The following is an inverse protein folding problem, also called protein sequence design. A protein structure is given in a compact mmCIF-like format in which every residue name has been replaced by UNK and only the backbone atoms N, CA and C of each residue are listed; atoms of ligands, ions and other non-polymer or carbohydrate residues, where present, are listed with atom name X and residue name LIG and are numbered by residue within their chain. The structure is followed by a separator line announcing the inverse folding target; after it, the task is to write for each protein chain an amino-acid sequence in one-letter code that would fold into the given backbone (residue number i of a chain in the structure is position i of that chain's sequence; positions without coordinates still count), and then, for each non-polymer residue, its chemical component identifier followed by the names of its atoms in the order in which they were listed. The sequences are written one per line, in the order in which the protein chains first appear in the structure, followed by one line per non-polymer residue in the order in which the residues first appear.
data_IF_668963263283
#
_entry.id   IF_668963263283
#
_cell.length_a   1.000
_cell.length_b   1.000
_cell.length_c   1.000
_cell.angle_alpha   90.00
_cell.angle_beta   90.00
_cell.angle_gamma   90.00
#
_symmetry.space_group_name_H-M   'P 1'
#
loop_
_entity.id
_entity.type
_entity.pdbx_description
1 polymer ?
#
# COMPACT_ATOMS: atom_id res chain seq x y z
N UNK A 1 -4.79 2.50 -15.80
CA UNK A 1 -3.88 2.78 -15.71
C UNK A 1 -3.80 3.91 -14.65
N UNK A 2 -5.01 4.75 -13.95
CA UNK A 2 -4.31 5.38 -12.66
C UNK A 2 -3.99 5.55 -11.54
N UNK A 3 -4.35 3.92 -11.47
CA UNK A 3 -3.64 3.39 -9.86
C UNK A 3 -2.37 2.88 -10.13
N UNK A 4 -1.53 2.52 -11.19
CA UNK A 4 -0.29 1.85 -11.19
C UNK A 4 0.16 3.29 -11.60
N UNK A 5 -0.08 4.57 -12.62
CA UNK A 5 0.74 5.49 -12.13
C UNK A 5 1.13 6.36 -10.93
N UNK A 6 0.05 5.99 -9.98
CA UNK A 6 -0.06 6.93 -8.69
C UNK A 6 1.05 5.59 -7.80
N UNK A 7 1.78 4.72 -8.31
CA UNK A 7 2.47 3.45 -7.88
C UNK A 7 4.26 3.58 -8.12
N UNK A 8 4.71 5.13 -8.06
CA UNK A 8 5.50 5.31 -8.92
C UNK A 8 6.98 4.51 -8.05
N UNK A 9 8.11 3.62 -8.95
CA UNK A 9 8.61 2.73 -8.28
C UNK A 9 8.43 1.68 -8.02
N UNK A 10 7.28 1.39 -8.06
CA UNK A 10 6.88 -0.02 -7.42
C UNK A 10 7.47 -1.16 -7.37
N UNK A 11 7.85 -2.38 -6.48
CA UNK A 11 8.19 -3.77 -6.97
C UNK A 11 6.50 -3.98 -6.92
N UNK A 12 6.94 -5.70 -7.45
CA UNK A 12 5.33 -6.50 -7.36
C UNK A 12 4.81 -6.79 -5.90
N UNK A 13 5.75 -6.71 -4.61
CA UNK A 13 5.43 -6.62 -3.58
C UNK A 13 4.46 -5.47 -3.39
N UNK A 14 5.46 -4.64 -3.30
CA UNK A 14 3.95 -3.28 -2.73
C UNK A 14 2.43 -3.62 -3.86
N UNK A 15 2.49 -3.80 -5.15
CA UNK A 15 1.38 -4.03 -5.66
C UNK A 15 0.77 -5.02 -5.16
N UNK A 16 1.25 -6.47 -4.81
CA UNK A 16 0.58 -7.11 -4.19
C UNK A 16 -0.47 -7.05 -2.67
N UNK A 17 0.52 -5.35 -2.13
CA UNK A 17 0.37 -5.03 -0.83
C UNK A 17 -0.85 -4.23 -0.57
N UNK A 18 -0.86 -3.91 -2.17
CA UNK A 18 -1.97 -3.05 -2.58
C UNK A 18 -3.51 -3.35 -2.68
N UNK A 19 -3.07 -4.48 -3.45
CA UNK A 19 -4.37 -5.30 -3.80
C UNK A 19 -4.69 -6.14 -2.47
N UNK A 20 -4.03 -6.22 -1.52
CA UNK A 20 -4.23 -6.89 -0.26
C UNK A 20 -5.27 -6.29 0.60
N UNK A 21 -4.38 -4.75 0.81
CA UNK A 21 -5.29 -3.46 1.63
C UNK A 21 -7.16 -3.14 1.08
N UNK A 22 -6.51 -2.65 -0.45
CA UNK A 22 -8.20 -2.46 -0.66
C UNK A 22 -9.14 -3.76 -0.96
N UNK A 23 -8.92 -4.98 -1.00
CA UNK A 23 -9.60 -5.83 -0.21
C UNK A 23 -10.01 -5.56 1.36
N UNK A 24 -9.23 -5.63 1.79
CA UNK A 24 -9.34 -5.23 3.19
C UNK A 24 -10.30 -4.26 3.77
N UNK A 25 -9.94 -3.07 3.01
CA UNK A 25 -10.72 -1.87 3.05
C UNK A 25 -12.20 -2.27 2.68
N UNK A 26 -12.98 -2.43 1.57
CA UNK A 26 -13.83 -3.37 1.38
C UNK A 26 -14.69 -4.33 2.24
N UNK A 27 -13.96 -5.44 2.70
CA UNK A 27 -14.17 -6.22 3.47
C UNK A 27 -14.57 -5.47 4.96
N UNK A 28 -14.26 -4.77 5.63
CA UNK A 28 -14.15 -3.52 6.34
C UNK A 28 -15.37 -3.22 6.98
N UNK A 29 -15.74 -2.61 5.39
CA UNK A 29 -17.21 -2.41 5.02
C UNK A 29 -18.50 -3.41 4.32
N UNK A 30 -17.79 -4.19 5.03
CA UNK A 30 -19.27 -5.33 4.74
C UNK A 30 -19.23 -5.52 3.05
N UNK A 31 -18.32 -5.55 2.33
CA UNK A 31 -18.60 -5.39 0.77
C UNK A 31 -17.66 -6.38 0.34
N UNK A 32 -18.55 -7.08 -0.64
CA UNK A 32 -17.91 -8.21 -1.36
C UNK A 32 -16.60 -7.93 -2.60
N UNK A 33 -17.22 -6.86 -3.10
CA UNK A 33 -16.53 -5.98 -4.30
C UNK A 33 -15.60 -5.19 -3.57
N UNK A 34 -14.85 -4.94 -4.44
CA UNK A 34 -13.74 -4.04 -4.32
C UNK A 34 -13.77 -2.79 -5.16
N UNK A 35 -13.63 -1.56 -5.18
CA UNK A 35 -14.08 -0.41 -5.31
C UNK A 35 -12.78 0.75 -6.24
N UNK A 36 -12.88 1.49 -7.05
CA UNK A 36 -11.91 2.46 -7.39
C UNK A 36 -11.35 3.13 -5.92
N UNK A 37 -12.00 3.72 -5.12
CA UNK A 37 -11.90 4.63 -3.86
C UNK A 37 -10.77 3.59 -2.82
N UNK A 38 -10.92 2.14 -2.67
CA UNK A 38 -10.72 0.99 -1.92
C UNK A 38 -8.94 1.25 -2.42
N UNK A 39 -8.89 0.87 -3.71
CA UNK A 39 -7.33 1.12 -4.70
C UNK A 39 -6.86 2.67 -3.76
N UNK A 40 -7.14 3.45 -4.30
CA UNK A 40 -6.59 4.80 -3.70
C UNK A 40 -6.54 4.81 -2.24
N UNK A 41 -7.11 4.71 -1.54
CA UNK A 41 -6.44 4.52 0.06
C UNK A 41 -5.31 3.67 -0.23
N UNK A 42 -5.88 1.92 -0.58
CA UNK A 42 -4.38 1.14 -0.40
C UNK A 42 -2.97 1.74 -0.89
N UNK A 43 -3.07 2.16 -1.89
CA UNK A 43 -1.76 3.15 -3.07
C UNK A 43 -1.59 4.27 -1.39
N UNK A 44 -2.81 5.18 -0.98
CA UNK A 44 -2.12 5.62 -0.46
C UNK A 44 -1.70 5.18 1.41
N UNK A 45 -1.77 3.98 1.14
CA UNK A 45 -1.50 3.71 2.83
C UNK A 45 -0.01 2.72 2.14
N UNK A 46 0.14 2.33 1.14
CA UNK A 46 1.21 1.03 1.08
C UNK A 46 2.36 1.75 0.37
N UNK A 47 2.12 3.18 -0.58
CA UNK A 47 3.02 4.16 -1.22
C UNK A 47 3.55 5.32 0.04
N UNK A 48 3.05 4.99 1.28
CA UNK A 48 3.66 5.66 2.34
C UNK A 48 4.16 4.77 2.82
N UNK A 49 5.73 5.18 2.06
CA UNK A 49 7.06 4.77 2.62
C UNK A 49 7.06 5.58 3.96
N UNK A 50 7.03 4.26 4.82
CA UNK A 50 7.81 4.25 6.30
C UNK A 50 8.78 5.16 6.07
N UNK A 51 9.06 6.19 6.75
CA UNK A 51 9.95 7.19 6.74
C UNK A 51 11.29 6.17 7.92
N UNK A 52 10.78 5.36 8.34
CA UNK A 52 11.15 4.01 8.99
C UNK A 52 11.95 2.97 8.67
N UNK A 53 12.12 3.11 6.94
CA UNK A 53 12.88 2.31 6.57
C UNK A 53 14.38 2.51 6.85
N UNK A 54 14.77 2.48 7.96
CA UNK A 54 15.63 1.58 8.65
C UNK A 54 16.07 1.52 10.18
N UNK A 55 14.69 2.00 11.10
CA UNK A 55 15.19 1.86 12.52
C UNK A 55 16.41 1.09 13.15
N UNK A 56 16.16 -0.09 12.94
CA UNK A 56 17.49 -1.30 13.14
C UNK A 56 18.61 -1.00 12.33
N UNK A 57 18.81 -0.66 11.49
CA UNK A 57 19.94 -0.58 10.42
C UNK A 57 20.74 0.73 11.22
N UNK A 58 19.70 2.32 11.12
CA UNK A 58 20.23 2.72 12.13
C UNK A 58 20.55 3.35 13.73
N UNK A 59 19.74 2.38 13.90
CA UNK A 59 20.63 2.26 15.50
C UNK A 59 21.56 1.39 15.33
N UNK A 60 22.34 0.33 14.35
CA UNK A 60 22.95 -0.46 14.91
C UNK A 60 24.15 0.22 14.92
N UNK A 61 24.17 1.44 13.80
CA UNK A 61 25.51 2.08 13.34
C UNK A 61 25.68 2.86 13.83
N UNK A 62 25.09 3.49 15.64
CA UNK A 62 25.04 4.92 16.18
C UNK A 62 25.24 4.36 17.43
#
# INVERSE_FOLDING_TARGET
RVIGEKMPNASGAECKAVCTEAGIFALRERRIHVTQEDFEMAVSKVMKKDSDTNMSVRKLWK
#
